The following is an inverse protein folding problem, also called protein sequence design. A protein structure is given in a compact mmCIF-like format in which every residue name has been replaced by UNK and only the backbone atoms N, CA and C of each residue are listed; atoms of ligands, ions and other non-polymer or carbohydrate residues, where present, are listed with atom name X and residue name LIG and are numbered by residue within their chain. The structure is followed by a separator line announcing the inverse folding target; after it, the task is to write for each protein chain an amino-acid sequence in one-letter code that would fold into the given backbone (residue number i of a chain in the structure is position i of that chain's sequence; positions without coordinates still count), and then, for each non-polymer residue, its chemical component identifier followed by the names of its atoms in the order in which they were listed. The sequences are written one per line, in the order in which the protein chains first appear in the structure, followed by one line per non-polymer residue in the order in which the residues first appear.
data_IF_446650616207
#
_entry.id   IF_446650616207
#
_cell.length_a   1.000
_cell.length_b   1.000
_cell.length_c   1.000
_cell.angle_alpha   90.00
_cell.angle_beta   90.00
_cell.angle_gamma   90.00
#
_symmetry.space_group_name_H-M   'P 1'
#
loop_
_entity.id
_entity.type
_entity.pdbx_description
1 polymer ?
#
# COMPACT_ATOMS: atom_id res chain seq x y z
N UNK A 1 -27.84 -20.97 9.00
CA UNK A 1 -28.16 -20.67 8.05
C UNK A 1 -27.75 -19.22 7.72
N UNK A 2 -26.98 -19.35 6.49
CA UNK A 2 -26.30 -17.75 5.90
C UNK A 2 -27.53 -17.09 5.88
N UNK A 3 -27.48 -15.81 6.57
CA UNK A 3 -28.15 -14.68 6.14
C UNK A 3 -27.24 -14.27 5.18
N UNK A 4 -28.18 -13.56 3.87
CA UNK A 4 -27.34 -13.00 2.94
C UNK A 4 -27.13 -11.88 3.37
N UNK A 5 -25.87 -11.05 3.04
CA UNK A 5 -25.52 -9.93 3.07
C UNK A 5 -26.78 -8.80 2.65
N UNK A 6 -27.44 -7.86 2.93
CA UNK A 6 -28.18 -7.27 2.19
C UNK A 6 -27.50 -6.69 0.38
N UNK A 7 -27.83 -6.32 -0.31
CA UNK A 7 -27.49 -6.19 -1.70
C UNK A 7 -26.50 -4.83 -1.66
N UNK A 8 -26.89 -4.05 -0.74
CA UNK A 8 -26.00 -2.44 -1.21
C UNK A 8 -25.27 -2.44 0.77
N UNK A 9 -25.04 -3.38 1.50
CA UNK A 9 -24.61 -3.83 3.13
C UNK A 9 -23.24 -2.70 2.88
N UNK A 10 -21.99 -2.96 1.67
CA UNK A 10 -20.89 -1.83 1.29
C UNK A 10 -21.43 -0.58 1.24
N UNK A 11 -22.39 -0.12 0.89
CA UNK A 11 -22.64 1.55 1.15
C UNK A 11 -22.97 1.96 2.46
N UNK A 12 -23.41 0.67 3.31
CA UNK A 12 -23.42 1.53 5.10
C UNK A 12 -22.19 1.09 5.14
N UNK A 13 -21.37 0.28 5.22
CA UNK A 13 -20.16 -0.08 5.46
C UNK A 13 -19.12 1.03 5.20
N UNK A 14 -19.75 1.51 4.04
CA UNK A 14 -18.67 3.00 3.61
C UNK A 14 -19.23 4.04 4.34
N UNK A 15 -20.35 4.44 4.63
CA UNK A 15 -20.70 5.45 5.60
C UNK A 15 -20.16 5.56 6.77
N UNK A 16 -20.67 4.18 7.45
CA UNK A 16 -19.98 3.88 8.94
C UNK A 16 -18.43 4.64 8.99
N UNK A 17 -17.64 4.36 7.74
CA UNK A 17 -16.09 4.49 7.63
C UNK A 17 -16.66 6.41 7.63
N UNK A 18 -16.82 6.40 6.82
CA UNK A 18 -16.98 8.07 6.62
C UNK A 18 -17.74 9.05 8.29
N UNK A 19 -18.46 8.84 8.59
CA UNK A 19 -18.93 9.39 9.98
C UNK A 19 -18.40 9.07 11.13
N UNK A 20 -17.39 7.55 10.91
CA UNK A 20 -16.40 7.61 12.05
C UNK A 20 -15.19 8.80 12.06
N UNK A 21 -14.71 8.88 10.38
CA UNK A 21 -13.68 9.81 10.20
C UNK A 21 -14.07 11.28 10.74
N UNK A 22 -15.48 12.08 10.01
CA UNK A 22 -15.78 12.69 10.32
C UNK A 22 -15.95 13.37 11.79
N UNK A 23 -16.64 12.02 12.77
CA UNK A 23 -16.51 12.72 14.03
C UNK A 23 -15.18 12.75 14.95
N UNK A 24 -14.36 11.40 14.93
CA UNK A 24 -12.92 11.52 15.30
C UNK A 24 -12.04 12.16 14.88
N UNK A 25 -11.84 12.66 13.29
CA UNK A 25 -10.48 13.54 12.81
C UNK A 25 -10.87 14.40 11.81
N UNK A 26 -12.35 15.01 12.45
CA UNK A 26 -12.43 16.28 11.63
C UNK A 26 -11.88 17.65 11.54
N UNK A 27 -10.54 17.46 12.62
CA UNK A 27 -9.46 18.63 12.51
C UNK A 27 -8.13 18.38 11.65
N UNK A 28 -8.13 17.13 11.60
CA UNK A 28 -6.91 16.45 10.38
C UNK A 28 -7.57 16.80 8.86
N UNK A 29 -8.77 17.12 8.36
CA UNK A 29 -9.32 17.04 7.31
C UNK A 29 -8.99 18.39 6.57
N UNK A 30 -8.41 18.41 5.61
CA UNK A 30 -7.53 19.42 4.34
C UNK A 30 -9.04 19.62 3.49
N UNK A 31 -8.75 20.19 2.51
CA UNK A 31 -9.71 20.93 1.50
C UNK A 31 -9.87 20.07 0.28
N UNK A 32 -8.90 18.86 0.28
CA UNK A 32 -9.47 18.10 -0.69
C UNK A 32 -10.10 17.01 0.00
N UNK A 33 -10.01 16.29 0.77
CA UNK A 33 -10.44 15.44 1.51
C UNK A 33 -12.11 15.76 1.85
N UNK A 34 -12.50 17.36 2.47
CA UNK A 34 -13.22 17.96 2.68
C UNK A 34 -14.63 18.62 1.30
N UNK A 35 -13.40 18.72 0.03
CA UNK A 35 -14.09 18.64 -1.13
C UNK A 35 -14.68 17.32 -1.61
N UNK A 36 -13.91 16.60 -1.13
CA UNK A 36 -14.75 14.71 -1.60
C UNK A 36 -16.02 14.49 -0.92
N UNK A 37 -15.80 14.77 0.58
CA UNK A 37 -16.97 14.89 1.46
C UNK A 37 -17.91 15.20 0.80
N UNK A 38 -17.93 16.26 0.89
CA UNK A 38 -19.32 17.49 0.26
C UNK A 38 -19.82 16.90 -0.95
N UNK A 39 -18.88 16.40 -2.19
CA UNK A 39 -19.22 16.00 -3.34
C UNK A 39 -19.81 14.60 -3.24
N UNK A 40 -19.83 13.54 -2.08
CA UNK A 40 -19.97 12.45 -2.07
C UNK A 40 -21.38 12.39 -1.94
N UNK A 41 -21.75 13.35 -0.72
CA UNK A 41 -22.90 13.51 -0.46
C UNK A 41 -24.07 14.23 -0.99
N UNK A 42 -23.12 14.86 -1.91
CA UNK A 42 -24.26 15.11 -2.59
C UNK A 42 -24.57 14.10 -4.43
N UNK A 43 -23.81 13.04 -4.37
CA UNK A 43 -24.44 12.13 -5.26
C UNK A 43 -25.88 11.44 -4.52
N UNK A 44 -26.87 11.01 -5.89
CA UNK A 44 -27.49 9.74 -6.04
C UNK A 44 -27.34 8.93 -5.08
N UNK A 45 -28.52 7.78 -4.28
CA UNK A 45 -27.95 6.57 -3.74
C UNK A 45 -26.79 5.43 -4.96
N UNK A 46 -27.38 5.15 -6.03
CA UNK A 46 -27.07 4.69 -6.83
C UNK A 46 -25.72 5.05 -7.39
N UNK A 47 -25.23 6.28 -7.75
CA UNK A 47 -24.15 6.86 -7.86
C UNK A 47 -23.09 6.59 -7.18
N UNK A 48 -23.71 6.78 -5.32
CA UNK A 48 -22.58 6.43 -4.62
C UNK A 48 -22.32 5.04 -4.59
N UNK A 49 -23.55 3.99 -4.60
CA UNK A 49 -22.86 2.53 -4.85
C UNK A 49 -22.30 2.13 -5.87
N UNK A 50 -22.15 2.66 -6.98
CA UNK A 50 -21.58 2.30 -8.47
C UNK A 50 -20.09 3.32 -7.94
N UNK A 51 -20.00 4.44 -7.56
CA UNK A 51 -18.34 4.42 -7.04
C UNK A 51 -18.19 3.76 -5.80
N UNK A 52 -18.79 3.28 -4.56
CA UNK A 52 -17.85 2.61 -3.90
C UNK A 52 -17.71 1.10 -4.68
N UNK A 53 -18.35 0.43 -5.55
CA UNK A 53 -18.03 -0.58 -6.46
C UNK A 53 -16.32 -0.06 -7.14
N UNK A 54 -16.57 0.88 -7.47
CA UNK A 54 -15.22 0.75 -7.63
C UNK A 54 -13.73 1.34 -7.17
N UNK A 55 -14.20 1.63 -5.53
CA UNK A 55 -12.97 1.79 -4.73
C UNK A 55 -12.90 0.66 -4.17
N UNK A 56 -13.57 -0.58 -4.23
CA UNK A 56 -13.16 -1.86 -4.15
C UNK A 56 -13.02 -2.88 -4.52
N UNK A 57 -12.68 -2.69 -5.88
CA UNK A 57 -11.97 -3.42 -7.03
C UNK A 57 -10.28 -2.95 -6.56
N UNK A 58 -9.85 -3.81 -7.37
CA UNK A 58 -8.25 -3.53 -7.31
C UNK A 58 -7.86 -2.62 -8.75
N UNK A 59 -7.04 -1.60 -8.69
CA UNK A 59 -7.12 -0.74 -10.28
C UNK A 59 -7.71 0.58 -9.90
N UNK A 60 -7.21 1.63 -10.56
CA UNK A 60 -7.57 2.59 -10.85
C UNK A 60 -8.58 2.68 -12.20
N UNK A 61 -8.43 2.37 -13.13
CA UNK A 61 -9.08 2.14 -14.29
C UNK A 61 -9.80 0.94 -14.70
N UNK A 62 -11.09 1.14 -15.68
CA UNK A 62 -12.38 0.32 -15.78
C UNK A 62 -13.04 0.19 -16.87
N UNK A 63 -12.82 -1.03 -17.45
CA UNK A 63 -13.76 -1.26 -18.82
C UNK A 63 -15.23 -0.49 -18.40
N UNK A 64 -15.78 0.02 -18.90
CA UNK A 64 -17.35 0.66 -19.26
C UNK A 64 -18.46 -0.68 -18.96
N UNK A 65 -18.36 -1.32 -20.02
CA UNK A 65 -19.29 -2.84 -20.64
C UNK A 65 -18.83 -4.14 -19.54
N UNK A 66 -17.74 -4.11 -19.06
CA UNK A 66 -17.57 -4.86 -17.33
C UNK A 66 -17.92 -4.37 -15.83
N UNK A 67 -18.68 -3.10 -16.40
CA UNK A 67 -19.31 -3.19 -15.14
C UNK A 67 -21.03 -3.65 -14.93
N UNK A 68 -21.35 -4.73 -14.49
CA UNK A 68 -22.35 -4.92 -13.81
C UNK A 68 -23.17 -5.57 -12.43
N UNK A 69 -23.93 -4.57 -12.26
CA UNK A 69 -24.38 -4.48 -10.77
C UNK A 69 -25.61 -4.56 -11.09
N UNK A 70 -26.58 -5.73 -10.70
CA UNK A 70 -28.07 -5.88 -10.84
C UNK A 70 -28.36 -4.72 -9.54
N UNK A 71 -27.99 -4.45 -8.47
CA UNK A 71 -28.54 -3.57 -7.71
C UNK A 71 -28.30 -2.01 -7.55
N UNK A 72 -27.87 -1.66 -9.25
CA UNK A 72 -28.00 -0.73 -9.10
C UNK A 72 -29.03 -0.03 -10.65
N UNK A 73 -29.61 0.50 -10.30
CA UNK A 73 -30.76 1.03 -11.47
C UNK A 73 -29.76 1.89 -12.61
N UNK A 74 -30.47 1.65 -14.10
CA UNK A 74 -29.68 2.21 -15.15
C UNK A 74 -27.97 3.01 -15.04
N UNK A 75 -26.71 1.61 -14.93
CA UNK A 75 -25.53 1.79 -14.65
C UNK A 75 -25.01 3.03 -15.57
N UNK A 76 -24.85 2.90 -16.52
CA UNK A 76 -24.60 4.16 -17.53
C UNK A 76 -25.00 5.34 -17.40
N UNK A 77 -26.69 5.48 -17.03
CA UNK A 77 -26.48 6.66 -16.43
C UNK A 77 -25.82 7.16 -15.16
N UNK A 78 -26.24 6.56 -13.99
CA UNK A 78 -25.22 6.84 -12.93
C UNK A 78 -23.82 6.89 -13.26
N UNK A 79 -23.38 6.25 -13.98
CA UNK A 79 -21.58 6.51 -14.51
C UNK A 79 -21.46 7.85 -15.24
N UNK A 80 -22.78 8.26 -15.77
CA UNK A 80 -22.72 9.84 -16.35
C UNK A 80 -22.63 10.59 -15.98
N UNK A 81 -23.14 10.24 -14.53
CA UNK A 81 -23.63 11.32 -12.93
C UNK A 81 -22.37 11.51 -12.39
N UNK A 82 -21.59 10.21 -12.06
CA UNK A 82 -20.17 10.57 -11.40
C UNK A 82 -19.08 10.84 -12.63
N UNK A 83 -19.14 11.06 -13.66
CA UNK A 83 -18.39 11.72 -14.75
C UNK A 83 -18.70 13.25 -14.56
N UNK A 84 -19.95 13.82 -14.83
CA UNK A 84 -20.03 15.29 -14.78
C UNK A 84 -20.06 15.81 -13.31
N UNK A 85 -20.09 14.83 -12.05
CA UNK A 85 -19.39 15.75 -10.83
C UNK A 85 -17.86 15.52 -10.71
N UNK A 86 -17.21 14.34 -11.35
CA UNK A 86 -15.74 14.30 -11.32
C UNK A 86 -15.37 13.39 -10.41
N UNK A 87 -15.97 12.76 -10.24
CA UNK A 87 -15.70 11.07 -9.43
C UNK A 87 -15.02 9.83 -10.38
N UNK A 88 -15.18 10.37 -11.88
CA UNK A 88 -14.65 9.42 -12.65
C UNK A 88 -14.27 10.13 -14.00
N UNK A 89 -13.24 9.98 -14.51
CA UNK A 89 -12.59 10.68 -15.98
C UNK A 89 -12.76 9.85 -17.04
N UNK A 90 -13.13 10.44 -18.16
CA UNK A 90 -12.85 9.34 -19.24
C UNK A 90 -11.18 9.81 -19.51
N UNK A 91 -10.67 8.45 -20.39
CA UNK A 91 -9.42 8.68 -20.43
C UNK A 91 -8.63 10.04 -21.44
N UNK A 92 -7.51 10.80 -20.72
CA UNK A 92 -7.31 11.90 -20.87
C UNK A 92 -5.42 11.66 -21.30
N UNK A 93 -4.75 12.04 -21.95
CA UNK A 93 -3.41 11.42 -22.20
C UNK A 93 -2.68 12.57 -21.09
N UNK A 94 -3.09 13.72 -21.31
CA UNK A 94 -2.19 14.91 -20.29
C UNK A 94 -2.29 14.54 -18.48
N UNK A 95 -3.62 14.10 -18.31
CA UNK A 95 -3.88 13.79 -16.51
C UNK A 95 -3.63 12.01 -16.47
N UNK A 96 -3.31 11.08 -17.75
CA UNK A 96 -3.25 10.09 -17.09
C UNK A 96 -1.94 9.14 -17.77
N UNK A 97 -1.24 9.91 -18.42
CA UNK A 97 0.38 9.12 -18.90
C UNK A 97 1.03 8.60 -18.34
N UNK A 98 1.15 8.86 -17.15
CA UNK A 98 1.86 8.22 -15.86
C UNK A 98 1.45 6.50 -15.72
N UNK A 99 -0.16 6.45 -16.13
CA UNK A 99 -0.42 5.58 -15.95
C UNK A 99 -0.78 3.85 -17.01
N UNK A 100 -0.27 4.84 -17.46
CA UNK A 100 0.00 3.60 -19.44
C UNK A 100 0.25 2.21 -18.79
N UNK A 101 0.92 1.84 -17.90
CA UNK A 101 1.32 0.38 -17.70
C UNK A 101 -0.20 -0.25 -17.01
N UNK A 102 -0.59 0.75 -15.93
CA UNK A 102 -1.65 0.37 -15.33
C UNK A 102 -2.97 0.25 -16.60
N UNK A 103 -3.30 1.44 -17.19
CA UNK A 103 -4.39 1.19 -18.37
C UNK A 103 -4.23 -0.51 -19.43
N UNK A 104 -2.97 -0.27 -19.90
CA UNK A 104 -2.66 -1.80 -20.25
C UNK A 104 -2.84 -2.99 -19.47
N UNK A 105 -2.87 -2.79 -18.52
CA UNK A 105 -3.30 -3.83 -17.66
C UNK A 105 -4.57 -4.67 -17.58
N UNK A 106 -5.31 -3.25 -17.82
CA UNK A 106 -6.79 -3.27 -17.44
C UNK A 106 -7.37 -3.78 -18.81
N UNK A 107 -7.08 -3.83 -19.98
CA UNK A 107 -6.77 -4.81 -21.52
C UNK A 107 -6.92 -6.09 -20.87
N UNK A 108 -7.84 -6.80 -22.40
CA UNK A 108 -7.98 -8.07 -22.28
C UNK A 108 -6.74 -8.14 -23.53
N UNK A 109 -6.44 -9.52 -23.47
CA UNK A 109 -5.42 -9.85 -24.69
C UNK A 109 -6.10 -9.79 -26.12
N UNK A 110 -7.79 -9.95 -25.99
CA UNK A 110 -8.57 -9.72 -27.16
C UNK A 110 -8.61 -8.23 -27.56
N UNK A 111 -8.46 -7.19 -26.21
CA UNK A 111 -8.71 -5.78 -26.77
C UNK A 111 -7.49 -5.25 -27.60
N UNK A 112 -6.08 -5.79 -26.85
CA UNK A 112 -4.85 -5.60 -27.50
C UNK A 112 -5.03 -5.74 -28.60
N UNK A 113 -5.16 -7.22 -29.34
CA UNK A 113 -5.34 -7.67 -30.72
C UNK A 113 -6.24 -6.77 -30.94
N UNK A 114 -7.30 -6.21 -30.79
CA UNK A 114 -8.18 -5.98 -31.85
C UNK A 114 -8.39 -3.98 -32.05
N UNK A 115 -7.69 -3.41 -31.16
CA UNK A 115 -7.21 -2.34 -30.51
C UNK A 115 -6.34 -1.70 -31.76
N UNK A 116 -4.88 -2.29 -31.25
CA UNK A 116 -3.63 -2.52 -32.18
C UNK A 116 -3.62 -3.43 -33.59
N UNK A 117 -2.50 -3.04 -34.42
CA UNK A 117 -2.20 -3.61 -35.49
C UNK A 117 -1.40 -5.26 -34.64
N UNK A 118 -1.68 -5.48 -33.75
CA UNK A 118 -0.69 -6.74 -33.08
C UNK A 118 -0.57 -8.07 -33.64
N UNK A 119 -1.88 -8.41 -34.00
CA UNK A 119 -2.54 -10.01 -34.68
C UNK A 119 -1.52 -10.54 -34.94
N UNK A 120 -0.41 -10.47 -35.94
CA UNK A 120 1.05 -11.12 -35.85
C UNK A 120 1.59 -11.80 -34.62
N UNK A 121 1.63 -11.02 -33.71
CA UNK A 121 2.23 -11.66 -32.20
C UNK A 121 0.70 -12.01 -31.66
N UNK A 122 -0.46 -12.97 -31.90
CA UNK A 122 -1.50 -13.56 -31.06
C UNK A 122 -1.02 -14.96 -30.67
N UNK A 123 0.00 -15.20 -30.81
CA UNK A 123 0.53 -16.25 -29.78
C UNK A 123 1.05 -15.59 -28.67
N UNK A 124 1.73 -14.84 -28.41
CA UNK A 124 2.20 -14.06 -27.29
C UNK A 124 0.93 -13.91 -25.60
N UNK A 125 1.68 -14.08 -24.61
CA UNK A 125 0.51 -14.06 -23.45
C UNK A 125 0.83 -12.31 -23.69
N UNK A 126 -0.03 -12.17 -22.55
CA UNK A 126 -0.88 -10.66 -22.56
C UNK A 126 0.25 -9.88 -21.67
N UNK A 127 1.58 -10.47 -20.92
CA UNK A 127 2.32 -9.76 -20.43
C UNK A 127 3.38 -9.34 -21.82
N UNK A 128 3.65 -10.54 -22.69
CA UNK A 128 4.67 -10.29 -23.98
C UNK A 128 3.90 -9.34 -24.87
N UNK A 129 2.44 -8.97 -25.20
CA UNK A 129 1.65 -8.37 -26.01
C UNK A 129 1.92 -6.56 -25.79
N UNK A 130 1.83 -6.90 -24.03
CA UNK A 130 1.85 -5.51 -23.41
C UNK A 130 3.28 -5.23 -23.41
N UNK A 131 4.41 -5.67 -23.71
CA UNK A 131 6.08 -5.31 -23.79
C UNK A 131 5.94 -4.84 -25.35
N UNK A 132 5.53 -5.51 -26.25
CA UNK A 132 5.39 -5.55 -27.93
C UNK A 132 4.38 -4.23 -27.91
N UNK A 133 3.11 -4.17 -27.14
CA UNK A 133 2.64 -2.70 -27.74
C UNK A 133 3.43 -1.81 -27.17
N UNK A 134 4.24 -1.62 -26.21
CA UNK A 134 5.20 -0.32 -25.67
C UNK A 134 6.13 -0.29 -26.92
N UNK A 135 6.48 -1.43 -27.71
CA UNK A 135 8.07 -1.30 -28.42
C UNK A 135 7.42 -0.59 -29.62
N UNK A 136 5.86 -0.75 -30.30
CA UNK A 136 5.22 -0.73 -31.68
C UNK A 136 4.52 0.68 -31.68
N UNK A 137 4.40 1.39 -30.50
CA UNK A 137 3.59 2.20 -30.30
C UNK A 137 4.36 3.51 -29.70
N UNK A 138 3.81 4.54 -29.70
CA UNK A 138 4.23 5.84 -28.57
C UNK A 138 2.98 5.88 -27.59
N UNK A 139 3.26 6.22 -26.49
CA UNK A 139 2.46 6.42 -25.52
C UNK A 139 0.97 7.16 -25.86
N UNK A 140 1.14 8.48 -26.47
CA UNK A 140 0.23 9.14 -27.23
C UNK A 140 -0.73 8.43 -28.35
N UNK A 141 -0.11 7.68 -29.11
CA UNK A 141 -0.73 6.99 -29.76
C UNK A 141 -1.66 5.92 -29.19
N UNK A 142 -0.94 5.22 -28.13
CA UNK A 142 -1.73 4.28 -27.54
C UNK A 142 -3.05 5.12 -27.13
N UNK A 143 -2.70 5.92 -26.26
CA UNK A 143 -3.99 6.71 -25.89
C UNK A 143 -4.76 7.21 -26.64
N UNK A 144 -4.56 7.77 -28.19
CA UNK A 144 -5.73 8.27 -29.18
C UNK A 144 -6.62 6.79 -29.69
N UNK A 145 -5.78 5.44 -29.85
CA UNK A 145 -6.75 4.31 -29.76
C UNK A 145 -7.87 4.46 -29.11
N UNK A 146 -6.93 4.13 -27.67
CA UNK A 146 -7.80 3.67 -26.26
C UNK A 146 -9.26 4.72 -26.26
N UNK A 147 -8.77 6.40 -26.31
CA UNK A 147 -9.89 7.56 -26.53
C UNK A 147 -11.42 7.06 -27.27
N UNK A 148 -10.93 6.74 -28.47
CA UNK A 148 -12.09 6.54 -29.90
C UNK A 148 -12.78 5.71 -29.61
N UNK A 149 -12.35 4.59 -28.66
CA UNK A 149 -13.03 3.43 -28.33
C UNK A 149 -13.77 3.56 -26.89
N UNK A 150 -13.75 4.81 -26.77
CA UNK A 150 -14.90 5.05 -25.15
C UNK A 150 -15.09 4.20 -23.98
N UNK A 151 -14.42 3.15 -23.99
CA UNK A 151 -14.64 1.92 -23.49
C UNK A 151 -14.20 2.35 -21.90
N UNK A 152 -12.98 2.86 -21.70
CA UNK A 152 -12.16 3.43 -20.29
C UNK A 152 -12.13 4.31 -19.81
N UNK A 153 -12.64 4.00 -17.97
CA UNK A 153 -12.90 5.23 -17.51
C UNK A 153 -11.57 5.35 -16.10
N UNK A 154 -11.40 6.67 -15.91
CA UNK A 154 -10.24 6.59 -14.72
C UNK A 154 -11.17 7.02 -13.03
N UNK A 155 -11.28 6.16 -12.14
CA UNK A 155 -11.93 6.57 -10.81
C UNK A 155 -11.18 7.62 -10.17
N UNK A 156 -11.49 8.47 -9.85
CA UNK A 156 -10.48 10.00 -8.82
C UNK A 156 -10.95 9.58 -8.15
N UNK A 157 -10.61 10.68 -6.89
CA UNK A 157 -10.80 10.40 -5.24
C UNK A 157 -9.61 9.50 -4.69
N UNK A 158 -8.93 8.89 -5.32
CA UNK A 158 -8.18 7.96 -4.82
C UNK A 158 -7.62 7.56 -3.48
N UNK A 159 -6.84 8.60 -3.82
CA UNK A 159 -6.12 9.36 -2.59
C UNK A 159 -6.72 9.71 -1.78
N UNK A 160 -8.08 10.60 -1.53
CA UNK A 160 -8.92 11.37 -0.73
C UNK A 160 -9.26 9.46 0.05
N UNK A 161 -9.80 9.10 -0.94
CA UNK A 161 -10.49 7.75 -0.19
C UNK A 161 -9.55 6.36 0.67
N UNK A 162 -8.57 6.63 0.13
CA UNK A 162 -7.70 5.67 0.18
C UNK A 162 -6.92 6.41 2.13
N UNK A 163 -7.02 7.64 2.21
CA UNK A 163 -6.93 8.51 3.44
C UNK A 163 -7.65 8.18 4.73
N UNK A 164 -8.79 8.84 4.11
CA UNK A 164 -10.21 8.54 4.93
C UNK A 164 -10.22 6.99 5.28
N UNK A 165 -9.77 5.76 4.50
CA UNK A 165 -9.13 4.50 5.02
C UNK A 165 -8.97 4.17 6.25
N UNK A 166 -7.20 4.52 5.67
CA UNK A 166 -6.23 4.80 6.83
C UNK A 166 -6.66 5.41 8.01
N UNK A 167 -7.31 6.63 7.65
CA UNK A 167 -7.65 7.39 9.03
C UNK A 167 -8.74 6.33 9.89
N UNK A 168 -9.39 5.47 9.58
CA UNK A 168 -10.55 4.51 9.83
C UNK A 168 -9.48 3.23 10.35
N UNK A 169 -8.81 2.71 9.76
CA UNK A 169 -8.09 1.36 9.90
C UNK A 169 -6.83 1.78 10.74
N UNK A 170 -6.48 2.74 10.57
CA UNK A 170 -5.01 3.25 11.43
C UNK A 170 -3.79 2.15 10.67
N UNK A 171 -4.02 1.67 9.42
CA UNK A 171 -2.87 1.30 8.46
C UNK A 171 -3.31 1.19 7.12
N UNK A 172 -2.74 0.45 6.35
CA UNK A 172 -3.13 0.48 4.80
C UNK A 172 -3.34 -1.19 4.47
N UNK A 173 -3.19 -1.96 4.94
CA UNK A 173 -3.93 -3.65 4.97
C UNK A 173 -4.70 -4.07 5.10
N UNK A 174 -5.57 -3.14 5.66
CA UNK A 174 -7.02 -3.11 5.70
C UNK A 174 -7.91 -2.66 4.92
N UNK A 175 -8.71 -3.07 4.87
CA UNK A 175 -9.82 -2.73 3.68
C UNK A 175 -11.42 -3.01 4.06
N UNK A 176 -12.28 -2.50 3.08
CA UNK A 176 -13.70 -2.75 3.57
C UNK A 176 -13.99 -3.82 3.80
N UNK A 177 -13.16 -5.39 3.50
CA UNK A 177 -13.40 -6.39 3.35
C UNK A 177 -13.49 -6.79 4.99
N UNK A 178 -12.67 -6.04 5.55
CA UNK A 178 -12.80 -6.07 7.01
C UNK A 178 -14.31 -6.58 7.87
N UNK A 179 -15.08 -5.32 7.56
CA UNK A 179 -16.33 -5.30 7.76
C UNK A 179 -17.14 -6.70 7.15
N UNK A 180 -16.97 -7.30 6.04
CA UNK A 180 -17.60 -8.28 5.68
C UNK A 180 -16.94 -9.55 6.80
N UNK A 181 -16.24 -9.47 6.58
CA UNK A 181 -15.26 -10.75 7.52
C UNK A 181 -15.75 -10.84 8.81
N UNK A 182 -16.39 -9.73 9.40
CA UNK A 182 -16.69 -9.70 11.00
C UNK A 182 -18.38 -9.47 10.80
N UNK A 183 -18.72 -9.46 9.84
CA UNK A 183 -20.58 -9.72 9.68
C UNK A 183 -20.82 -10.96 9.21
N UNK A 184 -20.09 -11.64 8.71
CA UNK A 184 -20.04 -13.13 8.43
C UNK A 184 -19.45 -13.63 9.43
N UNK A 185 -19.32 -13.74 10.57
CA UNK A 185 -18.49 -14.15 11.88
C UNK A 185 -17.39 -15.07 11.44
N UNK A 186 -16.37 -15.05 10.31
CA UNK A 186 -15.42 -14.99 9.98
C UNK A 186 -14.13 -14.46 10.48
N UNK A 187 -14.54 -13.23 10.88
CA UNK A 187 -13.25 -13.23 12.04
C UNK A 187 -13.76 -12.13 13.38
N UNK A 188 -13.39 -12.99 14.76
CA UNK A 188 -13.71 -12.29 16.09
C UNK A 188 -13.36 -10.94 16.64
N UNK A 189 -13.25 -10.14 15.92
CA UNK A 189 -12.48 -8.87 16.46
C UNK A 189 -13.16 -8.98 18.21
N UNK A 190 -12.51 -9.11 18.96
CA UNK A 190 -12.96 -8.92 19.94
C UNK A 190 -13.60 -7.93 20.57
N UNK A 191 -15.41 -7.97 20.90
CA UNK A 191 -16.20 -7.02 21.13
C UNK A 191 -15.85 -5.73 22.11
N UNK A 192 -15.00 -4.96 21.60
CA UNK A 192 -14.89 -4.01 22.23
C UNK A 192 -16.04 -3.32 21.38
N UNK A 193 -16.35 -2.50 22.63
CA UNK A 193 -17.75 -1.84 22.35
C UNK A 193 -17.11 -0.66 21.75
N UNK A 194 -18.25 0.01 21.02
CA UNK A 194 -17.83 1.19 19.91
C UNK A 194 -17.31 2.48 20.62
N UNK A 195 -17.29 2.12 22.26
CA UNK A 195 -16.40 2.93 22.85
C UNK A 195 -14.84 2.99 22.71
N UNK A 196 -14.01 2.15 22.39
CA UNK A 196 -12.91 1.72 22.05
C UNK A 196 -12.08 1.91 20.37
N UNK A 197 -13.21 2.28 19.67
CA UNK A 197 -12.88 3.17 17.98
C UNK A 197 -12.04 4.54 18.47
N UNK A 198 -10.86 4.35 19.40
CA UNK A 198 -10.01 6.20 19.78
C UNK A 198 -10.05 5.83 18.17
N UNK A 199 -9.56 7.59 18.47
CA UNK A 199 -8.69 8.35 17.05
C UNK A 199 -6.81 8.08 17.38
N UNK A 200 -6.48 7.42 16.39
CA UNK A 200 -5.43 7.29 16.72
C UNK A 200 -4.40 7.84 16.39
N UNK A 201 -4.69 9.02 15.91
CA UNK A 201 -3.84 10.21 15.31
C UNK A 201 -4.25 11.58 16.18
N UNK A 202 -3.38 12.01 16.84
CA UNK A 202 -3.75 13.58 17.17
C UNK A 202 -3.93 14.90 16.60
N UNK A 203 -2.36 14.58 15.53
CA UNK A 203 -2.28 15.41 14.37
C UNK A 203 -2.41 14.72 13.22
N UNK A 204 -2.28 15.72 12.35
CA UNK A 204 -2.41 15.45 10.54
C UNK A 204 -1.02 15.12 10.26
N UNK A 205 -0.21 15.76 10.78
CA UNK A 205 1.42 15.59 10.39
C UNK A 205 1.88 14.24 11.13
N UNK A 206 0.92 13.24 12.42
CA UNK A 206 0.90 11.99 12.34
C UNK A 206 0.58 11.11 11.83
N UNK A 207 -0.76 11.53 11.40
CA UNK A 207 -1.38 10.37 10.42
C UNK A 207 -0.57 10.66 8.69
N UNK A 208 -0.40 11.62 8.26
CA UNK A 208 0.22 11.89 7.10
C UNK A 208 2.12 11.09 7.28
N UNK A 209 2.95 11.49 8.14
CA UNK A 209 4.51 10.45 8.25
C UNK A 209 4.02 8.78 8.24
N UNK A 210 3.07 8.58 8.91
CA UNK A 210 2.37 7.22 8.96
C UNK A 210 2.21 6.68 7.87
N UNK A 211 1.29 7.67 6.87
CA UNK A 211 0.90 7.19 5.65
C UNK A 211 2.49 7.10 4.55
N UNK A 212 3.31 7.59 4.79
CA UNK A 212 4.41 7.85 4.05
C UNK A 212 5.26 6.42 4.19
N UNK A 213 5.51 6.24 5.72
CA UNK A 213 6.22 5.26 5.87
C UNK A 213 5.82 3.98 5.32
N UNK A 214 3.97 4.08 5.05
CA UNK A 214 3.34 2.70 4.84
C UNK A 214 3.54 2.71 3.32
N UNK A 215 3.60 3.53 2.49
CA UNK A 215 4.26 3.75 1.36
C UNK A 215 5.31 3.20 0.96
N UNK A 216 6.45 3.58 1.89
CA UNK A 216 7.82 2.79 1.52
C UNK A 216 7.87 1.39 1.96
N UNK A 217 6.80 0.64 2.67
CA UNK A 217 6.69 -0.67 2.49
C UNK A 217 6.32 -1.63 1.58
N UNK A 218 4.78 -0.76 0.78
CA UNK A 218 4.59 -0.95 -0.66
C UNK A 218 5.94 -0.96 -1.78
N UNK A 219 6.72 0.08 -1.78
CA UNK A 219 7.74 0.23 -2.77
C UNK A 219 8.77 -0.73 -2.36
N UNK A 220 9.24 -0.86 -1.09
CA UNK A 220 9.87 -2.15 -0.90
C UNK A 220 9.58 -3.35 -0.95
N UNK A 221 8.37 -3.64 -0.58
CA UNK A 221 7.69 -4.77 -1.56
C UNK A 221 7.98 -5.46 -3.22
N UNK A 222 7.78 -4.36 -3.62
CA UNK A 222 7.83 -4.41 -5.07
C UNK A 222 9.71 -4.60 -5.61
N UNK A 223 10.30 -3.39 -4.89
CA UNK A 223 11.59 -3.52 -5.02
C UNK A 223 12.55 -4.64 -4.95
N UNK A 224 11.90 -5.29 -3.43
CA UNK A 224 12.79 -6.81 -3.50
C UNK A 224 12.51 -8.19 -4.42
N UNK A 225 12.05 -7.76 -5.47
CA UNK A 225 11.47 -8.96 -6.28
C UNK A 225 12.06 -8.19 -7.80
N UNK A 226 12.12 -6.81 -7.88
CA UNK A 226 12.73 -6.48 -9.19
C UNK A 226 14.00 -5.44 -9.48
N UNK A 227 14.77 -5.55 -8.07
CA UNK A 227 15.99 -4.73 -8.20
C UNK A 227 16.85 -5.54 -7.35
N UNK A 228 18.20 -4.92 -7.99
CA UNK A 228 19.35 -5.44 -7.10
C UNK A 228 19.50 -5.14 -5.22
N UNK A 229 20.52 -5.86 -4.94
CA UNK A 229 20.54 -5.14 -3.78
C UNK A 229 21.53 -3.85 -3.43
N UNK A 230 22.34 -3.12 -4.24
CA UNK A 230 22.64 -1.92 -4.41
C UNK A 230 21.85 -1.07 -4.61
N UNK A 231 20.91 -1.43 -5.48
CA UNK A 231 19.63 -0.18 -5.67
C UNK A 231 18.99 -0.12 -4.39
N UNK A 232 18.40 -1.33 -3.97
CA UNK A 232 17.68 -1.04 -2.52
C UNK A 232 18.20 -0.51 -2.28
N UNK A 233 19.44 -0.78 -1.32
CA UNK A 233 20.30 -0.14 -0.43
C UNK A 233 20.06 1.70 -0.94
N UNK A 234 20.44 2.02 -2.05
CA UNK A 234 20.73 3.41 -2.26
C UNK A 234 19.28 3.77 -2.39
N UNK A 235 18.09 3.04 -2.69
CA UNK A 235 16.82 3.84 -2.51
C UNK A 235 16.66 3.79 -0.76
N UNK A 236 17.14 3.03 0.29
CA UNK A 236 17.00 3.51 1.91
C UNK A 236 17.96 4.24 2.05
N UNK A 237 19.18 4.67 1.56
CA UNK A 237 19.78 5.85 2.45
C UNK A 237 19.11 6.93 1.51
N UNK A 238 18.95 7.62 0.30
CA UNK A 238 18.11 8.38 0.37
C UNK A 238 16.82 8.67 0.78
N UNK A 239 16.18 7.82 1.09
CA UNK A 239 14.87 7.25 1.79
C UNK A 239 14.93 8.00 3.44
N UNK A 240 16.25 7.21 4.19
CA UNK A 240 16.16 7.72 5.23
C UNK A 240 16.67 9.64 6.08
N UNK A 241 17.60 9.87 4.38
CA UNK A 241 18.19 11.26 4.47
C UNK A 241 16.81 11.98 4.54
N UNK A 242 15.94 12.06 3.37
CA UNK A 242 14.61 12.50 3.32
C UNK A 242 13.57 12.88 4.15
N UNK A 243 13.54 11.60 5.29
CA UNK A 243 12.90 11.73 6.59
C UNK A 243 13.34 13.28 7.81
N UNK A 244 13.15 14.08 7.83
CA UNK A 244 13.02 14.77 8.95
C UNK A 244 12.21 14.67 9.60
N UNK A 245 12.40 14.41 11.43
CA UNK A 245 11.40 15.00 12.30
C UNK A 245 10.17 14.33 11.95
N UNK A 246 10.29 12.96 12.26
CA UNK A 246 8.81 12.22 12.19
C UNK A 246 8.40 12.08 13.59
N UNK A 247 7.10 12.02 13.02
CA UNK A 247 6.02 11.55 14.47
C UNK A 247 6.76 10.07 15.58
N UNK A 248 6.30 9.94 16.61
CA UNK A 248 6.51 8.69 17.53
C UNK A 248 5.91 7.74 16.82
N UNK A 249 4.58 7.69 16.20
CA UNK A 249 3.62 6.80 15.70
C UNK A 249 4.43 6.62 14.43
N UNK A 250 4.65 6.77 13.42
CA UNK A 250 5.38 6.62 12.23
C UNK A 250 6.66 6.13 12.67
N UNK A 251 7.90 6.41 13.48
CA UNK A 251 9.13 6.17 13.68
C UNK A 251 8.79 4.68 14.36
N UNK A 252 8.11 4.10 14.98
CA UNK A 252 7.79 2.81 15.37
C UNK A 252 7.75 1.65 13.74
N UNK A 253 6.93 2.50 12.93
CA UNK A 253 6.73 1.92 11.93
C UNK A 253 7.83 1.91 10.96
N UNK A 254 8.85 2.86 11.02
CA UNK A 254 9.93 2.89 10.23
C UNK A 254 10.70 2.23 10.75
N UNK A 255 11.08 2.07 11.86
CA UNK A 255 11.78 0.86 12.63
C UNK A 255 11.56 -0.16 12.11
N UNK A 256 9.88 -0.82 12.18
CA UNK A 256 9.85 -2.30 11.09
C UNK A 256 10.38 -2.35 10.28
N UNK A 257 10.07 -1.19 9.37
CA UNK A 257 10.27 -1.48 7.96
C UNK A 257 11.90 -1.49 7.72
N UNK A 258 12.91 -0.82 9.14
CA UNK A 258 14.46 -0.78 8.61
C UNK A 258 14.64 -1.97 8.98
N UNK A 259 14.09 -3.34 9.89
CA UNK A 259 14.23 -4.73 10.90
C UNK A 259 13.70 -5.39 8.95
N UNK A 260 12.74 -5.29 7.94
CA UNK A 260 12.21 -5.88 7.36
C UNK A 260 13.27 -5.65 5.93
N UNK A 261 13.89 -4.66 5.77
CA UNK A 261 15.03 -4.13 4.80
C UNK A 261 16.49 -4.74 5.45
N UNK A 262 16.81 -5.06 6.41
CA UNK A 262 18.10 -5.55 7.08
C UNK A 262 17.88 -7.04 7.26
N UNK A 263 16.68 -7.11 7.31
CA UNK A 263 16.40 -9.01 7.36
C UNK A 263 16.68 -9.15 5.85
N UNK A 264 16.28 -8.71 5.20
CA UNK A 264 16.42 -9.34 3.19
C UNK A 264 17.53 -8.89 2.97
N UNK A 265 18.15 -8.00 3.26
CA UNK A 265 19.96 -7.97 3.03
C UNK A 265 20.16 -9.36 3.87
N UNK A 266 20.14 -9.94 5.14
CA UNK A 266 20.71 -11.36 5.49
C UNK A 266 20.45 -12.08 4.72
N UNK A 267 18.97 -12.33 4.17
CA UNK A 267 18.57 -13.68 3.60
C UNK A 267 19.77 -13.38 2.14
N UNK A 268 19.84 -12.50 1.60
CA UNK A 268 20.86 -12.64 0.31
C UNK A 268 22.20 -12.79 0.64
N UNK A 269 22.71 -12.87 2.13
CA UNK A 269 24.52 -13.08 2.56
C UNK A 269 24.79 -11.27 2.51
N UNK A 270 24.37 -10.27 2.30
CA UNK A 270 24.80 -8.97 1.82
C UNK A 270 24.63 -8.74 3.09
N UNK A 271 25.56 -8.96 4.17
CA UNK A 271 25.54 -8.37 5.50
C UNK A 271 26.41 -7.22 6.38
N UNK A 272 26.81 -6.78 5.01
CA UNK A 272 27.34 -5.19 5.01
C UNK A 272 26.47 -4.39 5.46
N UNK A 273 25.13 -4.40 3.82
CA UNK A 273 24.56 -3.67 3.50
C UNK A 273 22.97 -3.94 4.63
N UNK A 274 23.37 -5.22 5.24
CA UNK A 274 22.06 -5.33 6.51
C UNK A 274 22.44 -5.04 8.10
N UNK A 275 23.93 -4.54 8.28
CA UNK A 275 24.47 -3.25 9.36
C UNK A 275 24.33 -2.40 9.08
N UNK A 276 24.44 -1.98 7.81
CA UNK A 276 24.52 -0.38 7.55
C UNK A 276 22.79 -0.42 7.59
N UNK A 277 21.54 -1.02 7.66
CA UNK A 277 20.04 -1.07 7.95
C UNK A 277 20.35 -0.95 9.65
N UNK A 278 20.76 -1.58 10.33
CA UNK A 278 20.53 -1.90 11.95
C UNK A 278 21.43 -1.24 12.33
N UNK A 279 22.57 -0.30 11.55
CA UNK A 279 23.29 0.87 12.78
C UNK A 279 22.08 1.89 13.36
N UNK A 280 21.25 2.17 12.05
CA UNK A 280 19.72 3.28 12.74
C UNK A 280 18.69 3.13 12.94
N UNK A 281 18.67 1.94 13.94
CA UNK A 281 17.33 1.04 14.44
C UNK A 281 17.50 0.56 15.92
N UNK A 282 16.53 1.24 16.78
CA UNK A 282 16.54 1.27 18.15
C UNK A 282 15.52 -0.10 18.48
N UNK A 283 14.90 -0.13 17.30
CA UNK A 283 13.71 -1.52 17.89
C UNK A 283 14.67 -2.92 18.01
N UNK A 284 14.05 -3.81 19.08
CA UNK A 284 14.45 -5.37 19.16
C UNK A 284 13.93 -6.00 17.22
N UNK A 285 14.65 -6.56 17.22
CA UNK A 285 15.39 -7.19 17.39
C UNK A 285 17.31 -6.78 16.69
N UNK A 286 17.30 -5.19 16.63
CA UNK A 286 18.01 -4.81 15.45
C UNK A 286 19.46 -5.07 16.13
N UNK A 287 20.25 -5.10 17.20
CA UNK A 287 21.13 -5.55 17.68
C UNK A 287 21.89 -6.68 17.97
N UNK A 288 20.82 -7.78 18.21
CA UNK A 288 21.10 -9.22 17.62
C UNK A 288 21.51 -9.26 16.35
N UNK A 289 20.85 -9.07 15.60
CA UNK A 289 20.72 -9.30 14.42
C UNK A 289 22.09 -8.65 13.80
N UNK A 290 22.58 -7.75 14.19
CA UNK A 290 23.87 -7.02 14.06
C UNK A 290 24.86 -7.75 14.19
N UNK A 291 24.75 -7.86 15.57
CA UNK A 291 25.73 -9.27 16.21
C UNK A 291 26.18 -10.27 14.97
N UNK A 292 24.87 -11.17 14.72
CA UNK A 292 25.22 -12.02 14.02
C UNK A 292 25.59 -11.90 12.19
N UNK A 293 25.29 -10.32 12.12
CA UNK A 293 26.11 -10.10 10.72
C UNK A 293 27.47 -9.85 10.76
N UNK A 294 28.07 -9.61 12.21
CA UNK A 294 29.19 -9.14 12.38
C UNK A 294 30.04 -10.63 12.38
N UNK A 295 29.67 -11.21 13.30
CA UNK A 295 30.02 -12.91 13.45
C UNK A 295 30.36 -13.52 12.10
N UNK A 296 29.14 -13.17 10.97
CA UNK A 296 29.14 -14.09 9.81
C UNK A 296 30.44 -12.86 8.44
N UNK A 297 30.93 -11.78 8.79
CA UNK A 297 31.96 -10.99 7.83
C UNK A 297 33.09 -10.94 8.85
N UNK A 298 33.32 -11.78 9.61
CA UNK A 298 34.54 -11.60 10.49
C UNK A 298 35.13 -11.15 11.40
N UNK A 299 34.14 -9.75 11.84
CA UNK A 299 34.19 -8.98 12.76
C UNK A 299 33.91 -9.26 14.06
N UNK A 300 34.66 -10.03 14.81
CA UNK A 300 34.44 -10.51 15.83
C UNK A 300 34.30 -10.18 17.60
N UNK A 301 35.41 -9.20 17.14
CA UNK A 301 35.76 -8.46 18.53
C UNK A 301 34.48 -6.92 18.32
N UNK A 302 34.33 -6.43 17.50
CA UNK A 302 33.13 -5.52 17.04
C UNK A 302 32.20 -6.61 17.36
N UNK A 303 31.41 -7.54 16.98
CA UNK A 303 30.16 -8.17 17.63
C UNK A 303 30.35 -8.38 19.16
N UNK A 304 31.29 -9.05 19.73
CA UNK A 304 31.78 -9.21 21.58
C UNK A 304 31.69 -7.87 22.00
N UNK A 305 32.01 -6.44 21.08
CA UNK A 305 31.89 -5.54 21.64
C UNK A 305 30.18 -4.68 22.09
N UNK A 306 29.55 -5.58 20.89
CA UNK A 306 28.00 -4.80 21.12
C UNK A 306 27.74 -5.98 22.05
N UNK A 307 27.64 -6.84 22.32
CA UNK A 307 26.98 -8.06 22.97
C UNK A 307 27.31 -7.99 24.54
N UNK A 308 28.31 -6.95 25.02
CA UNK A 308 28.93 -6.32 25.99
C UNK A 308 27.98 -5.24 26.26
N UNK A 309 27.84 -4.38 25.24
CA UNK A 309 26.90 -3.25 25.81
C UNK A 309 25.19 -3.45 25.58
N UNK A 310 24.77 -4.93 24.61
CA UNK A 310 23.47 -5.30 25.22
C UNK A 310 23.10 -5.87 26.70
N UNK A 311 24.28 -6.09 27.12
CA UNK A 311 24.54 -6.88 28.43
C UNK A 311 24.74 -6.03 29.59
N UNK A 312 25.11 -4.51 29.45
CA UNK A 312 25.14 -3.56 30.13
C UNK A 312 23.76 -2.62 30.10
N UNK A 313 23.09 -2.71 29.03
CA UNK A 313 22.39 -1.72 28.31
C UNK A 313 21.46 -2.29 28.18
N UNK A 314 20.58 -3.92 27.70
CA UNK A 314 19.69 -4.53 27.17
C UNK A 314 18.36 -3.71 26.91
N UNK A 315 17.57 -3.65 26.00
CA UNK A 315 16.57 -3.06 25.84
C UNK A 315 14.99 -4.33 26.20
N UNK A 316 15.54 -5.80 26.07
CA UNK A 316 15.00 -6.27 26.59
C UNK A 316 15.38 -7.53 27.39
N UNK A 317 14.76 -8.59 28.11
CA UNK A 317 15.18 -9.97 28.74
C UNK A 317 16.00 -10.64 27.51
N UNK A 318 15.31 -11.04 26.58
CA UNK A 318 15.72 -11.69 25.58
C UNK A 318 17.07 -11.36 25.34
N UNK A 319 17.59 -10.13 24.68
CA UNK A 319 18.13 -9.18 24.16
C UNK A 319 19.87 -9.91 25.01
N UNK A 320 19.12 -9.25 26.52
CA UNK A 320 20.22 -9.41 27.49
C UNK A 320 21.01 -11.18 27.12
N UNK A 321 19.49 -12.29 27.39
CA UNK A 321 20.01 -13.49 27.62
C UNK A 321 20.78 -13.77 25.96
N UNK A 322 20.48 -13.22 24.99
CA UNK A 322 21.40 -13.54 23.89
C UNK A 322 23.04 -13.54 23.73
N UNK A 323 22.87 -11.98 23.93
CA UNK A 323 24.41 -11.34 24.32
C UNK A 323 25.31 -11.71 25.05
N UNK A 324 24.63 -12.74 26.36
CA UNK A 324 25.43 -13.35 27.51
C UNK A 324 26.03 -14.52 26.38
N UNK A 325 24.71 -15.39 25.68
CA UNK A 325 24.91 -16.87 25.28
C UNK A 325 26.03 -16.33 24.19
N UNK A 326 25.90 -15.66 23.30
CA UNK A 326 26.57 -15.64 22.10
C UNK A 326 27.76 -14.96 22.17
N UNK A 327 28.79 -14.23 23.19
CA UNK A 327 29.46 -13.77 23.49
C UNK A 327 30.45 -15.04 23.40
N UNK A 328 29.50 -16.45 24.68
CA UNK A 328 30.80 -17.35 25.11
C UNK A 328 30.77 -18.08 23.41
N UNK A 329 29.73 -18.23 22.80
CA UNK A 329 29.94 -19.21 21.52
C UNK A 329 30.86 -18.51 20.58
N UNK A 330 31.27 -17.26 20.43
CA UNK A 330 32.47 -16.38 19.39
C UNK A 330 33.77 -16.41 20.77
N UNK A 331 33.59 -16.77 21.54
CA UNK A 331 34.72 -17.03 22.29
C UNK A 331 35.36 -18.66 22.37
N UNK A 332 34.82 -19.74 22.45
CA UNK A 332 34.69 -20.86 21.72
C UNK A 332 34.85 -21.39 20.81
N UNK A 333 34.58 -19.94 19.68
CA UNK A 333 35.26 -20.35 18.31
C UNK A 333 36.97 -20.29 17.91
N UNK A 334 37.77 -20.46 18.78
CA UNK A 334 38.86 -20.17 18.84
C UNK A 334 39.35 -21.35 17.38
N UNK A 335 40.33 -20.40 16.55
CA UNK A 335 40.60 -21.13 14.90
C UNK A 335 41.51 -22.67 15.15
#
# INVERSE_FOLDING_TARGET
MENPLPPKYYQTNFEYLLSFVKDKYKSLLIEPEWRFLRKYYSLPNDSQCLFIRFTNRKGLFFKKKSLKYEEIENLDFQLKILIEKGFVSELNFEDHKNYLSDIIYVLTKADLLSFFDLKSYKNLKKEQLAEQLKISYSPEEIFKVLAKTSELVKMNFELEVSFLRFLFFGNKYMDMTEFVLRDLGLIQYYQHSDDHLVARFETRKEAEDKWMISEFFLVFEELKSTQSPVEILDWYQNTQQSLQELSTVAMTTWERLQLKIGKHFEQQKHFDAALEVYKNVNAVPSRERAVRCLAKIGYVEEAKALCHQMTINPQNADEQFFAEYFVKNLEGKKK
#
